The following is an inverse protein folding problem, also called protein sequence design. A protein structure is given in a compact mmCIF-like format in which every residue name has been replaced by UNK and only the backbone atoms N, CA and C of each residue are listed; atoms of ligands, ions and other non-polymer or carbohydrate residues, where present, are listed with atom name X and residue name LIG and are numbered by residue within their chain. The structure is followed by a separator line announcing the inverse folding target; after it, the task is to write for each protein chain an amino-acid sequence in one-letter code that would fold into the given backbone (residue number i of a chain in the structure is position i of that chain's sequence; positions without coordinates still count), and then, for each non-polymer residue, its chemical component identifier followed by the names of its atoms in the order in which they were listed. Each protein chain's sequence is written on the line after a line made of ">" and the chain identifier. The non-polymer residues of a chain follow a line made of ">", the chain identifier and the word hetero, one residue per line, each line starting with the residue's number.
data_IF_212547423262
#
_entry.id   IF_212547423262
#
_cell.length_a   1.000
_cell.length_b   1.000
_cell.length_c   1.000
_cell.angle_alpha   90.00
_cell.angle_beta   90.00
_cell.angle_gamma   90.00
#
_symmetry.space_group_name_H-M   'P 1'
#
loop_
_entity.id
_entity.type
_entity.pdbx_description
1 polymer ?
#
# COMPACT_ATOMS: atom_id res chain seq x y z
N UNK A 1 -3.98 -12.12 9.29
CA UNK A 1 -3.19 -11.78 10.42
C UNK A 1 -1.78 -10.75 10.29
N UNK A 2 -2.15 -10.11 11.85
CA UNK A 2 -1.13 -8.52 11.68
C UNK A 2 0.23 -8.98 10.60
N UNK A 3 0.96 -7.96 9.67
CA UNK A 3 1.73 -7.90 9.34
C UNK A 3 2.71 -7.10 9.99
N UNK A 4 3.69 -7.89 10.46
CA UNK A 4 4.99 -6.74 10.69
C UNK A 4 5.77 -6.18 9.92
N UNK A 5 6.30 -5.17 10.16
CA UNK A 5 7.46 -4.27 8.99
C UNK A 5 8.28 -4.07 9.35
N UNK A 6 9.52 -3.58 9.18
CA UNK A 6 10.50 -2.63 9.95
C UNK A 6 11.14 -1.54 8.82
N UNK A 7 11.12 -0.68 9.35
CA UNK A 7 11.53 0.97 8.71
C UNK A 7 12.71 1.67 9.47
N UNK A 8 13.59 1.86 9.06
CA UNK A 8 14.66 2.68 9.64
C UNK A 8 14.65 2.27 11.03
N UNK A 9 15.03 0.79 11.19
CA UNK A 9 15.07 0.26 12.42
C UNK A 9 13.89 -0.06 13.59
N UNK A 10 12.89 0.57 13.40
CA UNK A 10 11.68 0.81 13.49
C UNK A 10 10.88 -0.19 13.08
N UNK A 11 10.67 -0.91 14.13
CA UNK A 11 9.39 -2.31 14.60
C UNK A 11 7.89 -1.63 14.23
N UNK A 12 7.37 -2.01 12.44
CA UNK A 12 5.57 -1.99 12.68
C UNK A 12 4.78 -2.98 12.23
N UNK A 13 3.70 -2.88 13.34
CA UNK A 13 2.53 -3.93 12.97
C UNK A 13 1.43 -2.79 12.37
N UNK A 14 0.90 -4.15 10.99
CA UNK A 14 -0.08 -3.21 10.33
C UNK A 14 -0.97 -4.38 11.03
N UNK A 15 -1.98 -3.52 11.06
CA UNK A 15 -3.50 -3.89 11.54
C UNK A 15 -4.01 -3.86 10.25
N UNK A 16 -5.50 -4.38 10.33
CA UNK A 16 -6.47 -4.95 8.96
C UNK A 16 -7.57 -3.19 9.28
N UNK A 17 -7.68 -2.85 7.92
CA UNK A 17 -8.73 -2.20 7.99
C UNK A 17 -10.32 -2.83 7.95
N UNK A 18 -11.15 -1.96 8.60
CA UNK A 18 -12.53 -3.02 8.87
C UNK A 18 -13.53 -2.96 7.29
N UNK A 19 -14.39 -3.42 7.27
CA UNK A 19 -15.14 -3.98 5.75
C UNK A 19 -15.17 -2.68 4.76
N UNK A 20 -16.14 -1.29 5.84
CA UNK A 20 -16.45 -0.49 5.53
C UNK A 20 -15.36 0.64 5.10
N UNK A 21 -14.31 0.59 5.63
CA UNK A 21 -13.15 1.23 5.57
C UNK A 21 -12.39 0.96 4.62
N UNK A 22 -12.32 -0.38 4.55
CA UNK A 22 -12.06 -1.12 3.25
C UNK A 22 -12.73 -0.51 1.75
N UNK A 23 -14.01 -0.38 1.88
CA UNK A 23 -15.11 -0.25 0.62
C UNK A 23 -14.73 1.14 0.76
N UNK A 24 -14.59 2.07 1.60
CA UNK A 24 -14.36 3.50 1.74
C UNK A 24 -12.93 3.66 0.93
N UNK A 25 -12.11 3.36 0.95
CA UNK A 25 -10.39 3.37 0.67
C UNK A 25 -10.69 2.85 -0.69
N UNK A 26 -11.39 2.04 -1.16
CA UNK A 26 -10.52 1.12 -2.62
C UNK A 26 -11.79 2.08 -2.97
N UNK A 27 -12.36 2.82 -2.82
CA UNK A 27 -13.67 4.00 -3.94
C UNK A 27 -12.77 5.18 -4.58
N UNK A 28 -11.92 5.79 -3.02
CA UNK A 28 -10.87 7.00 -3.19
C UNK A 28 -10.02 6.63 -3.61
N UNK A 29 -9.25 5.38 -4.11
CA UNK A 29 -8.08 5.13 -4.39
C UNK A 29 -8.36 4.59 -5.58
N UNK A 30 -9.51 4.29 -6.13
CA UNK A 30 -10.12 3.38 -7.18
C UNK A 30 -9.33 4.12 -8.76
N UNK A 31 -9.67 5.71 -8.88
CA UNK A 31 -8.62 6.25 -10.27
C UNK A 31 -7.05 5.99 -10.07
N UNK A 32 -6.48 5.52 -8.96
CA UNK A 32 -5.41 5.14 -8.54
C UNK A 32 -4.67 3.97 -9.11
N UNK A 33 -6.11 3.26 -9.39
CA UNK A 33 -5.79 1.37 -9.93
C UNK A 33 -4.81 0.78 -10.94
N UNK A 34 -5.27 1.76 -12.00
CA UNK A 34 -4.11 1.14 -13.34
C UNK A 34 -2.84 1.50 -12.74
N UNK A 35 -2.62 2.37 -12.44
CA UNK A 35 -1.16 2.65 -11.55
C UNK A 35 -0.54 2.04 -10.65
N UNK A 36 -1.71 1.95 -9.69
CA UNK A 36 -1.25 0.62 -8.46
C UNK A 36 -0.86 -1.10 -8.80
N UNK A 37 -1.56 -1.04 -10.12
CA UNK A 37 -1.45 -2.55 -10.30
C UNK A 37 -0.36 -3.25 -10.56
N UNK A 38 0.78 -2.87 -11.16
CA UNK A 38 1.59 -3.38 -11.22
C UNK A 38 2.56 -3.52 -9.67
N UNK A 39 2.40 -2.54 -9.19
CA UNK A 39 3.21 -2.47 -7.71
C UNK A 39 2.34 -3.44 -6.65
N UNK A 40 1.14 -3.75 -6.97
CA UNK A 40 0.26 -4.86 -6.38
C UNK A 40 0.23 -6.04 -6.63
N UNK A 41 0.88 -6.25 -8.09
CA UNK A 41 0.88 -7.45 -8.57
C UNK A 41 2.25 -8.15 -7.80
N UNK A 42 3.33 -7.31 -7.79
CA UNK A 42 5.21 -7.72 -7.39
C UNK A 42 4.95 -7.74 -5.82
N UNK A 43 4.09 -7.36 -4.99
CA UNK A 43 3.70 -7.33 -3.66
C UNK A 43 2.67 -8.44 -3.25
N UNK A 44 2.12 -9.06 -4.29
CA UNK A 44 0.89 -10.24 -3.97
C UNK A 44 1.58 -11.19 -4.54
N UNK A 45 2.71 -11.63 -5.43
CA UNK A 45 3.93 -12.50 -6.29
C UNK A 45 4.36 -13.25 -4.75
N UNK A 46 4.12 -14.39 -4.52
CA UNK A 46 4.54 -15.14 -3.53
C UNK A 46 6.23 -15.46 -4.24
N UNK A 47 7.50 -14.85 -3.83
CA UNK A 47 8.56 -14.82 -4.09
C UNK A 47 8.98 -16.56 -4.53
N UNK A 48 8.98 -16.57 -6.30
CA UNK A 48 9.40 -18.08 -6.56
C UNK A 48 8.24 -17.73 -8.17
N UNK A 49 9.32 -17.51 -8.99
CA UNK A 49 9.39 -17.55 -10.77
C UNK A 49 8.33 -16.59 -11.20
N UNK A 50 9.38 -15.59 -11.87
CA UNK A 50 9.01 -14.56 -12.27
C UNK A 50 9.53 -15.05 -14.04
N UNK A 51 8.82 -15.37 -14.97
CA UNK A 51 8.96 -15.17 -16.47
C UNK A 51 9.22 -14.26 -16.80
N UNK A 52 10.20 -13.56 -16.68
CA UNK A 52 11.07 -12.63 -17.68
C UNK A 52 10.50 -12.30 -19.03
N UNK A 53 9.53 -11.04 -19.53
CA UNK A 53 9.41 -10.36 -20.88
C UNK A 53 9.56 -9.11 -20.49
N UNK A 54 10.66 -8.50 -20.51
CA UNK A 54 11.49 -7.79 -21.41
C UNK A 54 11.17 -6.37 -21.87
N UNK A 55 11.87 -5.62 -20.97
CA UNK A 55 12.25 -3.68 -21.58
C UNK A 55 13.26 -3.67 -21.12
N UNK A 56 14.80 -3.14 -21.87
CA UNK A 56 16.11 -3.54 -21.76
C UNK A 56 16.27 -2.18 -20.75
N UNK A 57 17.46 -3.08 -19.69
CA UNK A 57 17.73 -2.00 -18.44
C UNK A 57 18.43 -2.70 -17.13
N UNK A 58 19.29 -2.86 -17.33
CA UNK A 58 20.12 -3.17 -16.21
C UNK A 58 19.03 -3.38 -14.68
N UNK A 59 18.98 -4.59 -14.67
CA UNK A 59 18.52 -4.83 -12.64
C UNK A 59 19.72 -5.22 -12.24
N UNK A 60 20.20 -4.43 -11.56
CA UNK A 60 21.50 -4.99 -10.59
C UNK A 60 20.41 -5.05 -8.80
N UNK A 61 20.17 -6.40 -8.75
CA UNK A 61 20.05 -6.68 -7.56
C UNK A 61 20.78 -6.34 -6.57
N UNK A 62 20.05 -5.69 -5.58
CA UNK A 62 20.41 -5.05 -4.51
C UNK A 62 20.10 -5.88 -3.28
N UNK A 63 20.39 -6.88 -2.70
CA UNK A 63 20.63 -7.35 -1.06
C UNK A 63 20.21 -6.26 -0.37
N UNK A 64 19.10 -6.37 0.50
CA UNK A 64 18.83 -5.06 1.78
C UNK A 64 19.20 -3.59 1.29
N UNK A 65 18.00 -2.84 1.57
CA UNK A 65 17.70 -1.53 1.44
C UNK A 65 16.89 -1.25 2.60
N UNK A 66 17.05 -0.81 3.83
CA UNK A 66 16.53 0.47 4.57
C UNK A 66 16.35 1.50 4.44
N UNK A 67 14.83 1.11 3.18
CA UNK A 67 14.00 2.40 2.49
C UNK A 67 13.50 1.76 1.52
N UNK A 68 12.23 2.01 1.99
CA UNK A 68 10.73 1.99 0.53
C UNK A 68 11.11 1.24 -0.52
N UNK A 69 11.02 -0.11 -0.55
CA UNK A 69 11.62 -1.49 -1.42
C UNK A 69 10.39 -0.35 -2.64
N UNK A 70 9.30 0.27 -2.42
CA UNK A 70 8.17 0.83 -3.86
C UNK A 70 8.80 1.78 -4.05
N UNK A 71 9.03 3.43 -3.44
CA UNK A 71 9.84 4.11 -3.85
C UNK A 71 11.66 4.12 -4.63
N UNK A 72 11.83 2.81 -4.31
CA UNK A 72 12.92 2.52 -4.86
C UNK A 72 12.48 2.41 -6.06
N UNK A 73 11.69 1.73 -6.97
CA UNK A 73 11.71 1.05 -8.04
C UNK A 73 11.03 2.50 -9.19
N UNK A 74 11.85 2.80 -10.17
CA UNK A 74 11.84 4.24 -10.96
C UNK A 74 10.84 3.81 -11.59
N UNK A 75 10.36 2.91 -12.02
CA UNK A 75 9.49 2.15 -13.22
C UNK A 75 8.39 2.95 -13.12
N UNK A 76 7.61 2.44 -11.51
CA UNK A 76 6.48 2.20 -11.01
C UNK A 76 6.39 3.87 -10.18
N UNK A 77 7.26 4.96 -9.79
CA UNK A 77 7.41 5.44 -9.20
C UNK A 77 6.25 6.92 -9.95
N UNK A 78 6.43 7.17 -11.20
CA UNK A 78 5.57 8.37 -12.27
C UNK A 78 4.09 7.91 -12.04
N UNK A 79 3.75 6.31 -12.69
CA UNK A 79 2.42 6.76 -12.87
C UNK A 79 1.94 6.68 -11.21
N UNK A 80 2.65 5.93 -10.22
CA UNK A 80 2.03 6.13 -8.83
C UNK A 80 2.49 7.50 -8.03
N UNK A 81 2.77 8.49 -8.52
CA UNK A 81 3.04 9.95 -8.74
C UNK A 81 2.12 10.89 -8.92
N UNK A 82 2.07 10.64 -10.87
CA UNK A 82 0.53 11.34 -11.12
C UNK A 82 -0.76 10.61 -10.51
N UNK A 83 -0.74 9.69 -10.49
CA UNK A 83 -1.83 9.28 -9.36
C UNK A 83 -2.09 9.66 -8.56
N UNK A 84 -1.56 10.29 -7.50
CA UNK A 84 -0.90 10.46 -6.24
C UNK A 84 -1.27 12.03 -6.48
N UNK A 85 -0.78 12.79 -7.46
CA UNK A 85 -1.22 14.01 -7.77
C UNK A 85 -2.41 14.09 -8.08
N UNK A 86 -3.11 13.65 -9.06
CA UNK A 86 -4.57 13.45 -9.37
C UNK A 86 -5.65 13.12 -8.37
N UNK A 87 -5.03 13.34 -6.70
CA UNK A 87 -6.15 12.48 -5.86
C UNK A 87 -5.90 13.92 -5.19
N UNK A 88 -7.59 14.53 -4.87
CA UNK A 88 -7.74 15.44 -4.51
C UNK A 88 -7.20 15.03 -2.78
N UNK A 89 -7.03 16.54 -1.86
CA UNK A 89 -6.53 16.53 -0.90
C UNK A 89 -7.04 15.74 0.22
N UNK A 90 -8.91 15.91 0.64
CA UNK A 90 -9.62 15.36 0.98
C UNK A 90 -9.47 14.39 0.94
N UNK A 91 -9.31 13.27 -0.07
CA UNK A 91 -9.44 12.17 -0.45
C UNK A 91 -7.54 11.21 0.25
N UNK A 92 -6.64 12.04 0.12
CA UNK A 92 -5.04 11.63 0.30
C UNK A 92 -5.43 11.80 1.99
N UNK A 93 -5.51 12.72 2.57
CA UNK A 93 -5.65 12.49 4.18
C UNK A 93 -6.54 11.73 4.34
N UNK A 94 -7.78 11.62 3.97
CA UNK A 94 -8.51 10.21 4.68
C UNK A 94 -8.12 9.24 4.63
N UNK A 95 -7.66 8.50 2.87
CA UNK A 95 -6.71 7.42 2.62
C UNK A 95 -5.29 7.37 3.92
N UNK A 96 -4.73 8.53 4.01
CA UNK A 96 -3.70 8.00 4.95
C UNK A 96 -4.07 8.10 6.65
N UNK A 97 -4.61 8.76 6.81
CA UNK A 97 -5.22 8.78 8.31
C UNK A 97 -5.97 7.66 8.88
N UNK A 98 -6.69 6.92 7.75
CA UNK A 98 -7.31 5.17 8.17
C UNK A 98 -6.35 4.32 7.89
N UNK A 99 -5.17 4.70 6.92
CA UNK A 99 -4.10 3.58 7.04
C UNK A 99 -3.84 3.39 8.16
N UNK A 100 -3.32 4.62 8.53
CA UNK A 100 -2.06 5.12 9.80
C UNK A 100 -2.72 4.62 11.34
N UNK A 101 -4.49 5.23 11.36
CA UNK A 101 -5.23 4.55 12.15
C UNK A 101 -5.04 3.36 12.43
N UNK A 102 -4.55 2.31 12.00
CA UNK A 102 -4.34 0.86 12.37
C UNK A 102 -2.66 0.46 12.30
N UNK A 103 -2.00 1.37 12.64
CA UNK A 103 -0.39 0.88 12.39
C UNK A 103 -0.11 1.38 13.91
N UNK A 104 0.52 0.58 14.64
CA UNK A 104 1.40 0.50 15.95
C UNK A 104 2.83 0.25 15.48
N UNK A 105 3.36 1.06 16.62
CA UNK A 105 5.27 1.16 16.85
C UNK A 105 5.32 0.27 17.96
N UNK A 106 6.37 -0.89 17.42
CA UNK A 106 7.16 -1.50 19.22
C UNK A 106 8.02 -0.38 19.54
N UNK A 107 7.87 -0.25 20.82
CA UNK A 107 8.35 0.47 21.62
C UNK A 107 8.44 0.12 23.35
N UNK A 108 9.35 -0.24 23.56
CA UNK A 108 10.32 -1.15 24.62
C UNK A 108 10.06 -2.24 24.57
N UNK A 109 8.21 -2.57 25.72
CA UNK A 109 8.16 -3.89 25.12
C UNK A 109 6.22 -4.03 24.71
N UNK A 110 5.99 -2.83 24.23
CA UNK A 110 4.89 -3.20 23.74
C UNK A 110 4.41 -2.24 22.50
N UNK A 111 3.35 -2.41 21.90
CA UNK A 111 2.85 -2.28 20.94
C UNK A 111 2.19 -0.78 21.14
N UNK A 112 2.38 0.36 20.24
CA UNK A 112 1.69 2.00 20.39
C UNK A 112 0.82 2.61 19.04
N UNK A 113 -0.08 3.13 19.16
CA UNK A 113 -0.63 3.74 18.03
C UNK A 113 0.20 5.05 17.42
N UNK A 114 1.10 4.90 16.85
CA UNK A 114 1.46 5.61 15.86
C UNK A 114 0.50 7.12 15.10
N UNK A 115 -0.93 7.10 15.43
CA UNK A 115 -1.72 8.00 14.62
C UNK A 115 -2.36 8.54 15.76
N UNK A 116 -2.65 10.02 15.75
CA UNK A 116 -3.80 10.63 16.22
C UNK A 116 -4.81 11.01 15.47
N UNK A 117 -6.23 9.78 15.57
CA UNK A 117 -7.45 10.40 14.86
C UNK A 117 -8.29 11.57 14.61
N UNK A 118 -7.87 12.33 16.42
CA UNK A 118 -8.46 13.72 16.90
C UNK A 118 -7.40 14.42 16.19
N UNK A 119 -6.38 14.61 16.60
CA UNK A 119 -5.42 15.89 15.46
C UNK A 119 -5.02 15.56 14.42
N UNK A 120 -5.39 14.53 13.63
CA UNK A 120 -5.06 13.77 12.17
C UNK A 120 -3.45 14.31 12.06
N UNK A 121 -2.55 13.72 13.12
CA UNK A 121 -1.08 13.84 12.97
C UNK A 121 -0.40 12.26 13.45
N UNK A 122 0.75 12.40 13.22
CA UNK A 122 1.58 11.46 13.64
C UNK A 122 2.20 11.83 15.57
N UNK A 123 1.94 10.44 16.02
CA UNK A 123 2.13 11.22 17.12
C UNK A 123 3.97 11.17 17.63
N UNK A 124 4.72 10.45 17.07
CA UNK A 124 5.83 10.78 16.83
C UNK A 124 6.62 11.22 15.98
N UNK A 125 7.30 12.66 16.09
CA UNK A 125 8.20 13.28 14.86
C UNK A 125 8.87 12.70 14.05
N UNK A 126 9.42 11.65 14.13
CA UNK A 126 10.03 10.82 13.41
C UNK A 126 9.30 9.75 12.28
N UNK A 127 8.22 10.47 12.24
CA UNK A 127 7.40 9.81 10.93
C UNK A 127 7.14 11.24 10.19
N UNK A 128 7.89 10.99 9.37
CA UNK A 128 7.74 11.91 7.95
C UNK A 128 6.92 11.55 6.85
N UNK A 129 6.47 12.53 6.32
CA UNK A 129 5.93 11.95 5.30
C UNK A 129 5.80 10.41 4.32
N UNK A 130 7.53 10.35 3.86
CA UNK A 130 8.06 8.92 3.49
C UNK A 130 7.70 7.79 4.19
N UNK A 131 7.59 7.67 5.51
CA UNK A 131 7.23 6.85 5.79
C UNK A 131 5.73 6.47 6.39
N UNK A 132 4.98 7.82 6.20
CA UNK A 132 3.72 7.71 6.55
C UNK A 132 3.16 7.27 5.05
N UNK A 133 3.58 7.74 3.78
CA UNK A 133 2.95 6.55 2.55
C UNK A 133 3.54 5.28 2.60
N UNK A 134 4.58 4.82 2.89
CA UNK A 134 5.02 3.62 2.72
C UNK A 134 4.34 2.83 3.94
N UNK A 135 4.16 3.09 5.08
CA UNK A 135 2.78 2.55 5.65
C UNK A 135 1.61 2.32 5.17
N UNK A 136 1.07 3.23 4.29
CA UNK A 136 -0.08 3.39 4.08
C UNK A 136 -0.05 1.91 2.92
N UNK A 137 0.36 2.48 2.09
CA UNK A 137 0.95 1.40 0.90
C UNK A 137 0.73 0.08 1.14
N UNK A 138 1.49 0.09 2.35
CA UNK A 138 1.29 -1.91 3.13
C UNK A 138 0.04 -1.89 3.86
N UNK A 139 -0.57 -1.40 4.43
CA UNK A 139 -1.93 -1.28 4.41
C UNK A 139 -2.90 -1.78 3.93
N UNK A 140 -3.04 -1.12 2.33
CA UNK A 140 -3.82 -0.57 1.39
C UNK A 140 -3.48 -2.00 1.12
N UNK A 141 -2.39 -2.99 0.60
CA UNK A 141 -2.03 -3.84 -0.08
C UNK A 141 -2.56 -5.29 0.63
N UNK A 142 -2.35 -5.11 2.51
CA UNK A 142 -2.55 -6.29 3.03
C UNK A 142 -3.87 -6.10 3.41
N UNK A 143 -5.12 -5.09 3.22
CA UNK A 143 -6.54 -5.02 3.75
C UNK A 143 -7.06 -5.12 2.30
N UNK A 144 -6.21 -4.84 1.48
CA UNK A 144 -7.61 -5.10 0.02
C UNK A 144 -6.81 -6.12 -0.80
N UNK A 145 -5.58 -6.60 -0.96
CA UNK A 145 -5.37 -7.61 -1.43
C UNK A 145 -6.01 -8.84 -2.16
N UNK A 146 -6.89 -9.25 -0.80
CA UNK A 146 -8.17 -10.24 -1.26
C UNK A 146 -9.29 -9.63 -1.58
N UNK A 147 -9.65 -8.51 -2.13
CA UNK A 147 -10.78 -7.43 -2.54
C UNK A 147 -10.22 -7.45 -3.84
N UNK A 148 -9.13 -7.13 -4.34
CA UNK A 148 -8.30 -6.57 -5.71
C UNK A 148 -8.53 -8.26 -6.50
N UNK A 149 -7.63 -8.75 -5.76
CA UNK A 149 -7.63 -10.21 -6.24
C UNK A 149 -8.53 -10.74 -7.02
N UNK A 150 -9.84 -10.92 -5.96
CA UNK A 150 -11.14 -10.95 -6.23
C UNK A 150 -11.68 -10.00 -7.73
N UNK A 151 -11.66 -8.97 -7.33
CA UNK A 151 -12.05 -8.09 -9.06
C UNK A 151 -11.26 -8.48 -10.24
N UNK A 152 -9.63 -9.02 -10.36
CA UNK A 152 -9.34 -9.14 -11.16
C UNK A 152 -9.48 -9.95 -11.81
N UNK A 153 -9.67 -11.11 -10.75
CA UNK A 153 -10.23 -12.86 -10.99
C UNK A 153 -11.40 -13.04 -11.64
N UNK A 154 -12.21 -11.85 -11.50
CA UNK A 154 -13.27 -11.78 -12.06
C UNK A 154 -14.24 -10.61 -12.96
N UNK A 155 -13.24 -10.76 -14.03
CA UNK A 155 -13.97 -9.56 -15.53
C UNK A 155 -14.93 -10.68 -16.10
N UNK A 156 -14.81 -12.21 -15.71
CA UNK A 156 -15.93 -12.78 -16.60
C UNK A 156 -17.40 -13.60 -15.80
N UNK A 157 -18.23 -12.25 -15.48
CA UNK A 157 -19.60 -13.03 -15.47
C UNK A 157 -20.59 -12.11 -16.40
N UNK A 158 -19.92 -11.56 -17.01
CA UNK A 158 -21.04 -11.07 -18.03
C UNK A 158 -22.32 -11.61 -18.12
N UNK A 159 -23.51 -12.17 -17.84
CA UNK A 159 -24.01 -12.94 -18.91
C UNK A 159 -24.30 -12.79 -20.32
N UNK A 160 -23.87 -13.98 -21.05
CA UNK A 160 -24.25 -13.45 -22.25
C UNK A 160 -25.34 -13.32 -22.21
N UNK A 161 -25.68 -12.02 -23.59
CA UNK A 161 -26.89 -11.48 -24.01
C UNK A 161 -27.56 -12.86 -24.43
N UNK A 162 -28.66 -12.72 -24.57
CA UNK A 162 -29.71 -13.81 -24.89
C UNK A 162 -30.32 -13.17 -26.15
N UNK A 163 -29.98 -14.47 -27.21
CA UNK A 163 -30.16 -14.40 -28.82
C UNK A 163 -31.07 -15.78 -28.93
#
# INVERSE_FOLDING_TARGET
>A
MPSDIEIRQVKYRIGKLSAMKQLHVSRKIAPLVPALLPIMLELASPKGDTPVQAGAGNVTQAAGSDGSALLSQPRLLQPFADGLASLPDDQAEYVIGECLAVVQRFQGNAWFSIWSPAAKLPIYDDIDLSIMIELSVKVIADSLGPFIAGWLTSPASHPPAMA
#
